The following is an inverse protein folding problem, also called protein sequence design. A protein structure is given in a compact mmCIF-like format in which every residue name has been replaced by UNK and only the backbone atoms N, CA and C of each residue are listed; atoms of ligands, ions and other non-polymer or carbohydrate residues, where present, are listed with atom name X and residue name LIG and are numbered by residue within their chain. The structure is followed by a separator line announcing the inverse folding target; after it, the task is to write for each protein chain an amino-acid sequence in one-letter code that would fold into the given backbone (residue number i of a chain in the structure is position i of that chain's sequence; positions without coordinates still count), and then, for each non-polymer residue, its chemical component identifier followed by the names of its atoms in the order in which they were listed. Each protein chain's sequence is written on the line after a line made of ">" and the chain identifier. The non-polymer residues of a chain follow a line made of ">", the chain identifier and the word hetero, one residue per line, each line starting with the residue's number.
data_IF_802002531273
#
_entry.id   IF_802002531273
#
_cell.length_a   1.000
_cell.length_b   1.000
_cell.length_c   1.000
_cell.angle_alpha   90.00
_cell.angle_beta   90.00
_cell.angle_gamma   90.00
#
_symmetry.space_group_name_H-M   'P 1'
#
loop_
_entity.id
_entity.type
_entity.pdbx_description
1 polymer ?
#
# COMPACT_ATOMS: atom_id res chain seq x y z
N UNK A 1 9.69 17.52 -6.19
CA UNK A 1 9.31 16.11 -6.78
C UNK A 1 7.29 16.09 -6.26
N UNK A 2 7.07 15.15 -7.10
CA UNK A 2 5.44 15.02 -6.95
C UNK A 2 5.48 13.46 -6.65
N UNK A 3 4.40 12.57 -5.41
CA UNK A 3 4.66 11.05 -5.77
C UNK A 3 3.69 10.56 -5.49
N UNK A 4 2.76 10.32 -6.16
CA UNK A 4 1.59 9.55 -6.63
C UNK A 4 0.69 8.22 -7.15
N UNK A 5 -0.10 7.35 -6.90
CA UNK A 5 -0.39 6.10 -7.47
C UNK A 5 -0.53 6.44 -8.97
N UNK A 6 -0.10 5.53 -9.50
CA UNK A 6 -0.87 5.52 -11.24
C UNK A 6 -1.93 4.94 -11.32
N UNK A 7 -2.78 4.43 -10.38
CA UNK A 7 -3.89 4.40 -10.56
C UNK A 7 -4.99 5.47 -10.38
N UNK A 8 -6.11 5.75 -11.24
CA UNK A 8 -7.09 6.29 -11.03
C UNK A 8 -8.23 6.84 -10.16
N UNK A 9 -8.91 7.55 -9.80
CA UNK A 9 -10.30 7.77 -8.50
C UNK A 9 -10.68 6.85 -8.52
N UNK A 10 -11.24 5.85 -9.69
CA UNK A 10 -12.08 4.55 -9.36
C UNK A 10 -13.29 5.26 -8.33
N UNK A 11 -14.09 5.95 -8.86
CA UNK A 11 -15.45 6.59 -8.41
C UNK A 11 -16.58 5.55 -7.96
N UNK A 12 -16.30 4.83 -8.75
CA UNK A 12 -17.86 3.35 -8.34
C UNK A 12 -17.31 2.48 -7.32
N UNK A 13 -15.95 3.06 -6.57
CA UNK A 13 -15.74 2.03 -5.15
C UNK A 13 -15.49 3.05 -4.27
N UNK A 14 -15.11 4.56 -4.54
CA UNK A 14 -14.61 5.91 -3.01
C UNK A 14 -15.66 5.52 -2.60
N UNK A 15 -15.29 5.32 -1.00
CA UNK A 15 -15.48 5.51 0.07
C UNK A 15 -15.91 4.73 0.70
N UNK A 16 -16.07 3.16 -0.37
CA UNK A 16 -16.43 1.45 0.37
C UNK A 16 -15.34 0.82 1.32
N UNK A 17 -14.39 1.12 1.41
CA UNK A 17 -13.43 0.78 1.99
C UNK A 17 -12.68 -0.49 0.89
N UNK A 18 -12.90 -0.64 -0.44
CA UNK A 18 -12.70 -1.88 -0.65
C UNK A 18 -11.19 -1.14 -1.56
N UNK A 19 -10.76 -0.32 -1.44
CA UNK A 19 -9.52 0.16 -2.59
C UNK A 19 -8.22 -1.07 -2.25
N UNK A 20 -7.11 -1.17 -3.28
CA UNK A 20 -6.29 -1.27 -2.51
C UNK A 20 -4.76 -0.43 -1.89
N UNK A 21 -4.42 0.03 -1.27
CA UNK A 21 -4.10 1.51 -0.24
C UNK A 21 -2.31 0.93 -0.68
N UNK A 22 -2.04 -0.30 -1.47
CA UNK A 22 -0.53 -0.53 -1.54
C UNK A 22 0.00 0.37 -2.35
N UNK A 23 -0.12 0.98 -3.67
CA UNK A 23 0.25 2.15 -4.71
C UNK A 23 0.58 3.72 -4.04
N UNK A 24 -0.33 4.37 -2.97
CA UNK A 24 -0.24 5.11 -2.00
C UNK A 24 0.97 5.31 -1.10
N UNK A 25 0.77 3.64 -0.36
CA UNK A 25 1.64 3.08 0.58
C UNK A 25 3.31 3.09 0.20
N UNK A 26 3.37 2.61 -1.43
CA UNK A 26 4.59 2.94 -1.80
C UNK A 26 4.71 4.23 -2.51
N UNK A 27 4.26 4.38 -2.64
CA UNK A 27 4.65 6.20 -3.37
C UNK A 27 5.37 7.24 -2.29
N UNK A 28 4.58 6.64 -0.82
CA UNK A 28 5.55 7.33 0.58
C UNK A 28 6.81 6.49 0.74
N UNK A 29 7.00 5.62 0.15
CA UNK A 29 8.23 4.76 0.56
C UNK A 29 9.11 5.71 -0.56
N UNK A 30 8.75 5.95 -1.66
CA UNK A 30 9.62 6.89 -2.79
C UNK A 30 9.97 7.83 -2.14
N UNK A 31 9.13 8.15 -1.56
CA UNK A 31 9.11 10.19 -1.25
C UNK A 31 10.21 9.69 0.20
N UNK A 32 9.79 8.96 1.02
CA UNK A 32 11.17 8.84 1.97
C UNK A 32 12.45 8.40 1.71
N UNK A 33 13.06 7.28 0.65
CA UNK A 33 13.56 8.00 -0.56
C UNK A 33 14.10 8.64 -0.45
N UNK A 34 13.85 9.54 -1.67
CA UNK A 34 13.44 11.01 -2.13
C UNK A 34 14.16 12.34 -0.88
N UNK A 35 13.52 12.07 0.17
CA UNK A 35 14.09 12.34 1.68
C UNK A 35 14.89 12.37 2.42
N UNK A 36 16.15 11.08 1.59
CA UNK A 36 17.54 10.60 2.37
C UNK A 36 17.05 9.66 3.41
N UNK A 37 16.04 9.11 3.89
CA UNK A 37 15.72 8.04 4.70
C UNK A 37 15.39 6.79 3.77
N UNK A 38 16.17 6.06 3.29
CA UNK A 38 16.31 5.25 2.61
C UNK A 38 16.25 3.96 3.14
N UNK A 39 16.59 3.83 4.35
CA UNK A 39 15.96 2.70 5.11
C UNK A 39 14.72 2.53 5.29
N UNK A 40 14.03 3.35 5.96
CA UNK A 40 12.66 3.57 6.27
C UNK A 40 11.47 3.35 4.55
N UNK A 41 11.93 3.70 3.35
CA UNK A 41 11.52 3.27 2.36
C UNK A 41 11.51 2.08 2.27
N UNK A 42 12.71 1.43 2.03
CA UNK A 42 13.31 -0.33 2.32
C UNK A 42 12.45 -0.75 2.95
N UNK A 43 12.30 -0.05 4.27
CA UNK A 43 11.26 -1.14 5.18
C UNK A 43 9.77 -1.02 4.96
N UNK A 44 9.54 -0.46 4.11
CA UNK A 44 7.85 -0.19 3.81
C UNK A 44 7.84 -1.22 2.44
N UNK A 45 8.92 -1.38 1.63
CA UNK A 45 8.32 -2.40 0.20
C UNK A 45 8.62 -3.58 1.09
N UNK A 46 9.90 -4.28 1.91
CA UNK A 46 9.61 -5.45 2.60
C UNK A 46 8.55 -5.28 3.42
N UNK A 47 7.91 -4.81 3.74
CA UNK A 47 6.66 -4.98 4.63
C UNK A 47 5.51 -5.42 3.69
N UNK A 48 5.31 -4.97 2.63
CA UNK A 48 4.68 -5.11 1.66
C UNK A 48 4.76 -6.10 0.78
N UNK A 49 5.94 -6.81 0.13
CA UNK A 49 6.22 -7.92 0.43
C UNK A 49 5.92 -9.02 0.79
N UNK A 50 6.19 -9.06 1.97
CA UNK A 50 6.03 -10.14 3.68
C UNK A 50 4.25 -10.18 3.11
N UNK A 51 3.56 -9.16 3.56
CA UNK A 51 1.94 -9.29 3.52
C UNK A 51 1.63 -9.68 1.72
N UNK A 52 2.32 -9.44 0.80
CA UNK A 52 2.12 -10.11 -0.49
C UNK A 52 1.96 -11.35 -0.39
N UNK A 53 3.05 -11.68 0.22
CA UNK A 53 3.28 -13.81 0.04
C UNK A 53 1.93 -14.14 1.31
N UNK A 54 1.59 -13.66 2.60
CA UNK A 54 1.04 -14.41 2.86
C UNK A 54 -0.67 -13.90 2.99
N UNK A 55 -0.71 -13.01 2.67
CA UNK A 55 -2.18 -12.24 2.89
C UNK A 55 -2.52 -11.11 3.73
N UNK A 56 -3.12 -10.51 4.20
CA UNK A 56 -4.62 -10.48 3.36
C UNK A 56 -4.27 -9.97 2.13
N UNK A 57 -5.90 -9.62 1.34
CA UNK A 57 -5.84 -9.25 -0.13
C UNK A 57 -7.13 -8.78 -0.18
N UNK A 58 -6.89 -7.21 -0.76
CA UNK A 58 -8.04 -6.86 -1.51
C UNK A 58 -8.66 -7.52 -2.70
N UNK A 59 -9.77 -6.91 -3.18
CA UNK A 59 -10.47 -7.82 -3.98
C UNK A 59 -10.11 -7.74 -5.34
N UNK A 60 -9.17 -6.91 -5.85
CA UNK A 60 -8.08 -6.59 -6.86
C UNK A 60 -7.26 -7.77 -7.05
N UNK A 61 -6.97 -8.12 -6.18
CA UNK A 61 -5.75 -9.14 -5.47
C UNK A 61 -6.66 -10.46 -5.36
N UNK A 62 -8.07 -10.61 -5.48
CA UNK A 62 -8.41 -12.23 -5.05
C UNK A 62 -8.95 -12.30 -4.24
N UNK A 63 -9.11 -11.74 -3.31
CA UNK A 63 -9.48 -11.57 -1.82
C UNK A 63 -10.48 -10.83 -1.40
N UNK A 64 -10.65 -10.72 0.23
CA UNK A 64 -12.20 -10.22 0.59
C UNK A 64 -11.51 -9.21 1.80
N UNK A 65 -10.20 -8.80 1.78
CA UNK A 65 -10.00 -7.81 2.62
C UNK A 65 -9.98 -5.93 2.30
N UNK A 66 -10.35 -5.35 3.27
CA UNK A 66 -10.73 -3.83 3.30
C UNK A 66 -9.53 -3.29 2.81
N UNK A 67 -9.72 -1.92 2.80
CA UNK A 67 -8.57 -1.34 2.31
C UNK A 67 -7.90 -0.86 3.81
N UNK A 68 -8.64 -0.87 5.31
CA UNK A 68 -8.04 -0.80 6.30
C UNK A 68 -7.24 -2.06 6.63
N UNK A 69 -7.78 -3.22 6.78
CA UNK A 69 -7.09 -4.28 7.15
C UNK A 69 -5.90 -4.58 6.49
N UNK A 70 -5.45 -4.33 5.13
CA UNK A 70 -4.49 -4.51 3.98
C UNK A 70 -3.51 -3.40 4.76
N UNK A 71 -3.85 -2.02 4.93
CA UNK A 71 -2.77 -1.02 5.64
C UNK A 71 -2.41 -1.69 6.90
N UNK A 72 -3.40 -1.78 7.34
CA UNK A 72 -2.96 -2.31 8.98
C UNK A 72 -1.82 -3.97 9.06
N UNK A 73 -2.13 -4.92 8.20
CA UNK A 73 -1.08 -5.59 7.91
C UNK A 73 0.35 -5.08 7.07
N UNK A 74 0.19 -4.09 6.67
CA UNK A 74 1.26 -3.84 6.00
C UNK A 74 2.42 -2.88 7.20
N UNK A 75 1.14 -2.01 7.73
CA UNK A 75 1.73 -1.36 9.38
C UNK A 75 2.51 -2.26 10.26
N UNK A 76 2.08 -3.47 10.74
CA UNK A 76 2.19 -4.35 11.64
C UNK A 76 3.12 -5.16 10.98
N UNK A 77 3.94 -5.37 10.15
CA UNK A 77 5.04 -5.80 9.23
C UNK A 77 6.46 -5.51 9.27
N UNK A 78 6.11 -4.02 9.61
CA UNK A 78 7.59 -3.00 9.77
C UNK A 78 8.21 -3.70 10.52
#
# INVERSE_FOLDING_TARGET
>A
SMFEPVHGSAPDIAGQGIANPIGQIWSGAMMLEHLGHKDAGDAIVRAIERVLSAGPRTRDMGGKATTEELGKAIAEAL
#
